data_IF_462551245930
#
_entry.id   IF_462551245930
#
_cell.length_a   1.000
_cell.length_b   1.000
_cell.length_c   1.000
_cell.angle_alpha   90.00
_cell.angle_beta   90.00
_cell.angle_gamma   90.00
#
_symmetry.space_group_name_H-M   'P 1'
#
loop_
_entity.id
_entity.type
_entity.pdbx_description
1 polymer ?
#
# COMPACT_ATOMS: atom_id res chain seq x y z
N UNK A 1 -9.92 -7.69 -20.64
CA UNK A 1 -10.24 -7.44 -19.24
C UNK A 1 -9.27 -7.82 -17.99
N UNK A 2 -9.05 -9.47 -18.20
CA UNK A 2 -8.53 -9.90 -16.83
C UNK A 2 -7.28 -9.71 -16.95
N UNK A 3 -6.40 -9.53 -18.03
CA UNK A 3 -5.07 -8.59 -18.10
C UNK A 3 -5.00 -7.63 -17.30
N UNK A 4 -6.22 -6.38 -17.81
CA UNK A 4 -5.90 -4.85 -17.25
C UNK A 4 -6.49 -4.79 -16.07
N UNK A 5 -7.48 -5.85 -15.35
CA UNK A 5 -7.33 -5.40 -13.71
C UNK A 5 -6.04 -6.23 -13.10
N UNK A 6 -5.62 -7.21 -13.06
CA UNK A 6 -4.39 -7.61 -12.75
C UNK A 6 -3.40 -6.51 -13.24
N UNK A 7 -3.20 -5.89 -13.87
CA UNK A 7 -2.18 -4.93 -13.93
C UNK A 7 -2.66 -4.09 -13.29
N UNK A 8 -4.13 -3.64 -13.19
CA UNK A 8 -4.46 -2.07 -12.31
C UNK A 8 -4.29 -2.50 -10.89
N UNK A 9 -4.62 -4.17 -10.20
CA UNK A 9 -4.28 -4.88 -9.18
C UNK A 9 -2.53 -4.48 -8.87
N UNK A 10 -1.66 -5.10 -10.04
CA UNK A 10 -0.22 -5.46 -9.72
C UNK A 10 0.54 -3.44 -9.70
N UNK A 11 0.11 -2.29 -10.01
CA UNK A 11 0.55 -1.19 -10.30
C UNK A 11 0.03 -1.19 -8.86
N UNK A 12 -1.29 -0.68 -8.28
CA UNK A 12 -2.14 -0.49 -7.23
C UNK A 12 -1.38 -1.16 -5.83
N UNK A 13 -0.90 -2.64 -6.03
CA UNK A 13 0.45 -2.71 -4.79
C UNK A 13 1.73 -2.40 -4.79
N UNK A 14 1.99 -1.72 -5.57
CA UNK A 14 3.36 -1.50 -6.22
C UNK A 14 2.99 0.04 -5.76
N UNK A 15 2.16 0.83 -5.91
CA UNK A 15 2.51 2.06 -5.87
C UNK A 15 2.10 2.62 -3.83
N UNK A 16 1.28 1.60 -3.17
CA UNK A 16 0.98 1.88 -2.35
C UNK A 16 2.08 0.82 -1.15
N UNK A 17 3.03 0.08 -1.92
CA UNK A 17 3.87 -0.03 -1.51
C UNK A 17 5.38 1.09 -0.99
N UNK A 18 5.33 1.47 -2.04
CA UNK A 18 6.08 2.93 -1.64
C UNK A 18 5.22 3.99 -1.23
N UNK A 19 4.48 4.33 -1.34
CA UNK A 19 3.83 5.33 -0.41
C UNK A 19 3.93 4.79 1.76
N UNK A 20 3.65 3.31 1.60
CA UNK A 20 4.58 2.68 2.86
C UNK A 20 5.47 3.13 3.65
N UNK A 21 6.34 2.71 2.57
CA UNK A 21 7.90 2.83 3.00
C UNK A 21 8.02 4.10 3.09
N UNK A 22 7.43 5.51 2.67
CA UNK A 22 7.53 6.56 2.64
C UNK A 22 7.13 7.01 4.39
N UNK A 23 5.88 6.24 4.48
CA UNK A 23 5.66 6.71 5.64
C UNK A 23 5.93 6.06 7.32
N UNK A 24 6.62 4.67 7.17
CA UNK A 24 7.54 3.71 7.76
C UNK A 24 8.58 4.79 7.84
N UNK A 25 9.16 5.37 6.96
CA UNK A 25 10.31 6.22 6.97
C UNK A 25 10.46 7.30 7.52
N UNK A 26 9.19 8.10 7.44
CA UNK A 26 8.81 9.20 8.31
C UNK A 26 8.17 9.07 10.04
N UNK A 27 7.79 7.96 10.12
CA UNK A 27 7.81 7.23 11.93
C UNK A 27 9.19 6.99 12.27
N UNK A 28 9.59 6.61 11.07
CA UNK A 28 11.37 6.01 12.13
C UNK A 28 12.23 7.03 12.59
N UNK A 29 11.84 8.19 11.57
CA UNK A 29 12.79 9.60 11.95
C UNK A 29 11.97 10.02 13.23
N UNK A 30 10.80 10.59 13.55
CA UNK A 30 10.23 10.83 14.42
C UNK A 30 10.76 10.43 15.87
N UNK A 31 11.23 9.09 15.96
CA UNK A 31 12.33 8.90 16.80
C UNK A 31 14.02 9.33 17.28
N UNK A 32 14.07 9.56 16.16
CA UNK A 32 15.42 10.38 16.35
C UNK A 32 15.83 12.15 16.64
N UNK A 33 16.56 12.04 17.32
CA UNK A 33 16.90 13.67 17.68
C UNK A 33 17.54 14.29 17.02
N UNK A 34 16.59 15.60 17.36
CA UNK A 34 16.60 16.50 15.95
C UNK A 34 18.07 17.87 15.82
N UNK A 35 18.82 16.76 15.44
CA UNK A 35 20.24 17.49 15.17
C UNK A 35 20.80 18.57 13.35
N UNK A 36 20.00 18.32 12.94
CA UNK A 36 20.00 18.87 11.81
C UNK A 36 18.92 19.99 10.72
N UNK A 37 18.04 19.16 11.06
CA UNK A 37 16.85 20.41 10.72
C UNK A 37 15.62 21.35 11.82
N UNK A 38 15.93 22.51 11.60
CA UNK A 38 15.30 23.38 13.07
C UNK A 38 13.86 23.25 12.77
N UNK A 39 12.85 22.43 12.38
CA UNK A 39 11.67 22.29 12.70
C UNK A 39 11.95 20.75 13.87
N UNK A 40 10.88 21.01 14.64
CA UNK A 40 10.28 20.28 15.90
C UNK A 40 9.01 19.35 14.66
N UNK A 41 9.87 18.04 14.68
CA UNK A 41 8.46 17.59 14.56
C UNK A 41 7.84 16.55 15.59
N UNK A 42 6.73 17.05 15.67
CA UNK A 42 5.79 17.05 16.78
C UNK A 42 5.10 15.54 16.82
N UNK A 43 4.00 14.90 17.60
CA UNK A 43 4.03 14.07 17.95
C UNK A 43 2.63 14.27 16.81
N UNK A 44 1.79 15.08 16.20
CA UNK A 44 1.15 14.93 15.46
C UNK A 44 1.59 14.91 14.00
N UNK A 45 2.43 14.90 13.71
CA UNK A 45 3.37 14.85 12.14
C UNK A 45 3.67 12.85 12.60
N UNK A 46 3.83 12.46 13.15
CA UNK A 46 3.92 11.18 13.46
C UNK A 46 2.57 10.05 13.56
N UNK A 47 1.54 10.55 14.12
CA UNK A 47 -0.08 10.59 13.94
C UNK A 47 -0.07 10.44 12.47
N UNK A 48 0.05 11.15 12.00
CA UNK A 48 -0.34 11.31 10.29
C UNK A 48 0.33 10.81 9.32
N UNK A 49 1.89 10.30 9.70
CA UNK A 49 2.44 8.97 8.91
C UNK A 49 1.96 8.40 9.74
N UNK A 50 1.29 7.57 10.95
CA UNK A 50 0.31 6.43 11.58
C UNK A 50 -0.70 6.13 10.48
N UNK A 51 -1.56 7.29 10.00
CA UNK A 51 -2.78 7.07 9.65
C UNK A 51 -2.26 7.00 7.81
N UNK A 52 -1.19 7.32 7.51
CA UNK A 52 -0.70 7.38 6.16
C UNK A 52 -0.56 5.54 6.19
N UNK A 53 0.19 5.07 6.40
CA UNK A 53 0.90 3.75 6.61
C UNK A 53 -0.25 2.88 6.80
N UNK A 54 -1.62 3.38 7.46
CA UNK A 54 -2.56 2.22 7.14
C UNK A 54 -3.43 1.94 6.56
N UNK A 55 -3.59 3.81 5.88
CA UNK A 55 -4.23 3.87 4.73
C UNK A 55 -3.65 3.31 3.05
N UNK A 56 -2.51 2.99 3.39
CA UNK A 56 -1.66 1.86 2.24
C UNK A 56 -1.46 0.58 2.59
N UNK A 57 -1.58 -0.01 3.94
CA UNK A 57 -1.72 -1.19 4.22
C UNK A 57 -3.23 -1.65 3.46
N UNK A 58 -4.40 -0.71 3.44
CA UNK A 58 -5.36 -0.79 3.37
C UNK A 58 -5.87 -0.88 2.10
N UNK A 59 -5.19 -0.19 1.08
CA UNK A 59 -4.52 0.04 -0.30
C UNK A 59 -4.11 -1.10 -0.67
N UNK A 60 -2.67 -1.57 -0.13
CA UNK A 60 -2.04 -3.08 -0.93
C UNK A 60 -3.03 -3.71 -0.67
N UNK A 61 -4.07 -4.19 0.69
CA UNK A 61 -5.24 -5.16 0.63
C UNK A 61 -6.25 -5.06 -0.17
N UNK A 62 -6.60 -4.28 -0.72
CA UNK A 62 -7.50 -3.85 -1.30
C UNK A 62 -7.61 -4.44 -2.63
N UNK A 63 -5.95 -3.83 -3.16
CA UNK A 63 -5.02 -4.25 -4.77
C UNK A 63 -4.90 -5.67 -4.50
N UNK A 64 -4.71 -6.18 -3.19
CA UNK A 64 -4.61 -7.90 -3.73
C UNK A 64 -5.65 -8.55 -4.10
N UNK A 65 -7.07 -8.38 -3.17
CA UNK A 65 -8.23 -8.72 -3.14
C UNK A 65 -8.75 -8.62 -4.82
N UNK A 66 -8.84 -8.03 -5.57
CA UNK A 66 -8.78 -7.77 -6.74
C UNK A 66 -8.09 -8.07 -7.89
N UNK A 67 -6.46 -8.90 -7.36
CA UNK A 67 -5.79 -9.71 -7.84
C UNK A 67 -6.27 -11.29 -7.89
N UNK A 68 -6.90 -11.10 -6.20
CA UNK A 68 -7.33 -12.41 -5.76
C UNK A 68 -8.61 -13.09 -6.74
N UNK A 69 -9.55 -11.71 -6.96
CA UNK A 69 -10.68 -12.26 -7.64
C UNK A 69 -10.45 -12.43 -9.08
N UNK A 70 -9.51 -11.92 -9.82
CA UNK A 70 -9.59 -11.29 -11.19
C UNK A 70 -8.98 -13.47 -11.03
N UNK A 71 -7.97 -13.99 -10.66
CA UNK A 71 -7.31 -15.64 -9.96
C UNK A 71 -8.60 -16.35 -10.04
N UNK A 72 -9.48 -16.14 -9.37
CA UNK A 72 -11.11 -17.27 -9.49
C UNK A 72 -11.57 -16.59 -10.31
N UNK A 73 -12.00 -15.82 -11.03
CA UNK A 73 -12.80 -16.23 -12.05
C UNK A 73 -11.79 -16.10 -13.33
N UNK A 74 -11.02 -16.39 -13.19
CA UNK A 74 -9.95 -17.27 -14.54
C UNK A 74 -9.70 -18.33 -13.99
N UNK A 75 -9.96 -18.85 -12.85
CA UNK A 75 -9.89 -20.49 -12.42
C UNK A 75 -11.47 -20.74 -12.73
N UNK A 76 -12.00 -20.60 -12.48
CA UNK A 76 -13.72 -20.72 -12.94
C UNK A 76 -13.92 -20.40 -14.20
N UNK A 77 -13.28 -19.54 -15.44
CA UNK A 77 -13.55 -20.33 -16.70
C UNK A 77 -12.80 -21.56 -17.16
N UNK A 78 -11.64 -21.45 -16.41
CA UNK A 78 -10.97 -22.92 -16.83
C UNK A 78 -11.75 -24.00 -16.86
N UNK A 79 -12.43 -23.88 -15.37
CA UNK A 79 -13.08 -25.22 -15.04
C UNK A 79 -14.34 -25.06 -15.58
N UNK A 80 -15.11 -24.63 -16.20
CA UNK A 80 -16.50 -24.51 -17.11
C UNK A 80 -15.91 -24.79 -18.50
N UNK A 81 -14.59 -24.94 -19.25
CA UNK A 81 -14.17 -25.19 -20.19
C UNK A 81 -13.45 -26.69 -20.49
N UNK A 82 -13.01 -27.08 -19.27
CA UNK A 82 -12.32 -28.43 -19.00
C UNK A 82 -13.76 -29.60 -19.07
#
# INVERSE_FOLDING_TARGET
MISSVLQSGVQGVKQNLQGMEKAATEIAKVGQPVEESGELRTVDDAVESIVDLKLYENGVKASAKVIKTADETLGTLLDIKA
#
